data_IF_254124799542
#
_entry.id   IF_254124799542
#
_cell.length_a   1.000
_cell.length_b   1.000
_cell.length_c   1.000
_cell.angle_alpha   90.00
_cell.angle_beta   90.00
_cell.angle_gamma   90.00
#
_symmetry.space_group_name_H-M   'P 1'
#
loop_
_entity.id
_entity.type
_entity.pdbx_description
1 polymer ?
#
# COMPACT_ATOMS: atom_id res chain seq x y z
N UNK A 1 1.39 -30.14 -72.22
CA UNK A 1 0.71 -30.99 -72.05
C UNK A 1 0.18 -30.21 -70.42
N UNK A 2 -1.42 -30.36 -70.33
CA UNK A 2 -2.44 -29.80 -69.14
C UNK A 2 -1.51 -30.76 -68.48
N UNK A 3 -1.41 -29.80 -67.04
CA UNK A 3 -1.08 -29.82 -65.66
C UNK A 3 -1.97 -30.28 -65.23
N UNK A 4 -2.36 -31.38 -65.06
CA UNK A 4 -3.56 -31.79 -63.93
C UNK A 4 -2.97 -32.66 -63.32
N UNK A 5 -3.23 -32.19 -61.97
CA UNK A 5 -3.06 -32.00 -60.23
C UNK A 5 -3.23 -34.05 -60.53
N UNK A 6 -2.26 -35.24 -60.08
CA UNK A 6 -3.04 -35.74 -59.77
C UNK A 6 -3.72 -36.43 -58.70
N UNK A 7 -4.76 -37.48 -58.26
CA UNK A 7 -4.87 -37.98 -57.12
C UNK A 7 -4.14 -37.97 -56.12
N UNK A 8 -2.68 -39.15 -56.16
CA UNK A 8 -1.53 -38.40 -54.82
C UNK A 8 -1.70 -37.08 -54.53
N UNK A 9 -1.43 -36.31 -55.44
CA UNK A 9 -1.00 -35.17 -55.20
C UNK A 9 -2.38 -34.35 -54.59
N UNK A 10 -3.19 -34.27 -54.63
CA UNK A 10 -4.56 -34.22 -53.94
C UNK A 10 -4.79 -34.62 -52.58
N UNK A 11 -4.52 -36.14 -52.36
CA UNK A 11 -4.03 -36.45 -51.43
C UNK A 11 -2.89 -35.89 -50.32
N UNK A 12 -2.13 -35.72 -50.74
CA UNK A 12 -0.85 -35.19 -49.75
C UNK A 12 -1.30 -33.31 -49.81
N UNK A 13 -1.99 -32.99 -50.99
CA UNK A 13 -2.48 -31.73 -50.29
C UNK A 13 -3.37 -31.59 -48.98
N UNK A 14 -4.71 -32.47 -49.09
CA UNK A 14 -5.66 -32.87 -48.11
C UNK A 14 -4.70 -33.56 -46.59
N UNK A 15 -3.68 -34.24 -46.70
CA UNK A 15 -2.80 -34.82 -45.68
C UNK A 15 -2.35 -33.00 -44.65
N UNK A 16 -1.68 -32.48 -45.55
CA UNK A 16 -0.73 -31.97 -45.25
C UNK A 16 -1.92 -30.30 -44.81
N UNK A 17 -2.72 -30.24 -45.32
CA UNK A 17 -3.97 -29.27 -44.75
C UNK A 17 -4.88 -29.91 -43.48
N UNK A 18 -5.11 -31.25 -43.40
CA UNK A 18 -5.54 -31.61 -42.43
C UNK A 18 -4.49 -31.65 -41.51
N UNK A 19 -3.12 -32.01 -41.48
CA UNK A 19 -1.94 -31.80 -40.66
C UNK A 19 -2.12 -30.39 -40.02
N UNK A 20 -2.09 -29.26 -40.35
CA UNK A 20 -2.31 -27.72 -40.48
C UNK A 20 -3.44 -27.52 -39.42
N UNK A 21 -4.95 -28.51 -39.89
CA UNK A 21 -5.91 -27.86 -38.64
C UNK A 21 -5.02 -28.57 -37.16
N UNK A 22 -4.83 -29.85 -37.58
CA UNK A 22 -4.08 -30.25 -36.11
C UNK A 22 -3.35 -29.89 -35.43
N UNK A 23 -2.59 -28.85 -36.02
CA UNK A 23 -1.57 -28.15 -35.65
C UNK A 23 -1.94 -26.81 -34.69
N UNK A 24 -2.99 -26.24 -35.17
CA UNK A 24 -3.24 -24.76 -34.54
C UNK A 24 -4.43 -25.59 -33.50
N UNK A 25 -5.03 -26.46 -33.63
CA UNK A 25 -5.92 -26.57 -32.69
C UNK A 25 -5.22 -26.94 -31.56
N UNK A 26 -3.83 -27.22 -32.06
CA UNK A 26 -2.87 -27.85 -30.67
C UNK A 26 -3.25 -29.62 -30.52
N UNK A 27 -3.53 -30.38 -31.16
CA UNK A 27 -3.52 -31.92 -31.16
C UNK A 27 -2.63 -32.21 -31.85
N UNK A 28 -1.68 -31.49 -32.19
CA UNK A 28 -0.38 -31.54 -32.72
C UNK A 28 0.49 -30.80 -32.41
N UNK A 29 1.91 -30.72 -31.81
CA UNK A 29 2.86 -30.02 -31.17
C UNK A 29 3.86 -29.91 -32.04
N UNK A 30 4.09 -30.51 -33.82
CA UNK A 30 5.10 -30.52 -34.19
C UNK A 30 4.38 -30.35 -35.67
N UNK A 31 5.17 -29.79 -36.67
CA UNK A 31 4.49 -30.07 -38.21
C UNK A 31 5.50 -30.16 -39.10
N UNK A 32 4.81 -31.28 -40.01
CA UNK A 32 6.16 -32.23 -40.50
C UNK A 32 5.80 -31.02 -41.79
N UNK A 33 7.03 -30.70 -42.39
CA UNK A 33 7.20 -30.11 -43.78
C UNK A 33 7.47 -30.52 -44.68
N UNK A 34 6.88 -30.45 -46.03
CA UNK A 34 7.10 -31.15 -47.23
C UNK A 34 8.18 -30.24 -47.79
N UNK A 35 9.28 -30.54 -48.15
CA UNK A 35 10.28 -29.91 -48.44
C UNK A 35 10.61 -29.70 -50.23
N UNK A 36 10.41 -31.19 -50.63
CA UNK A 36 9.66 -31.41 -52.32
C UNK A 36 9.24 -32.60 -52.67
N UNK A 37 8.36 -32.76 -53.55
CA UNK A 37 7.32 -33.58 -54.57
C UNK A 37 8.07 -33.99 -55.49
N UNK A 38 8.64 -33.26 -56.03
CA UNK A 38 9.28 -33.77 -57.48
C UNK A 38 8.51 -32.70 -58.64
N UNK A 39 7.30 -32.49 -58.04
CA UNK A 39 6.79 -31.42 -59.70
C UNK A 39 7.01 -30.09 -58.61
N UNK A 40 7.51 -29.45 -59.78
CA UNK A 40 8.12 -28.13 -59.29
C UNK A 40 6.99 -27.14 -59.12
N UNK A 41 5.69 -27.21 -59.19
CA UNK A 41 4.91 -25.86 -59.40
C UNK A 41 4.28 -26.56 -57.51
N UNK A 42 3.94 -27.84 -57.44
CA UNK A 42 3.72 -28.43 -55.97
C UNK A 42 4.58 -27.78 -55.11
N UNK A 43 5.58 -27.79 -55.77
CA UNK A 43 6.88 -27.70 -54.38
C UNK A 43 6.88 -26.38 -54.12
N UNK A 44 6.87 -25.15 -55.08
CA UNK A 44 6.72 -24.22 -55.20
C UNK A 44 5.43 -23.57 -54.38
N UNK A 45 4.19 -24.13 -54.21
CA UNK A 45 3.21 -23.98 -53.15
C UNK A 45 3.19 -24.49 -51.97
N UNK A 46 3.79 -25.45 -51.86
CA UNK A 46 4.20 -25.91 -50.29
C UNK A 46 5.44 -24.91 -49.82
N UNK A 47 6.30 -24.65 -50.71
CA UNK A 47 7.38 -23.41 -49.95
C UNK A 47 6.34 -22.60 -49.24
N UNK A 48 5.85 -21.76 -50.04
CA UNK A 48 5.33 -20.61 -49.47
C UNK A 48 4.47 -21.22 -48.52
N UNK A 49 3.75 -22.00 -48.41
CA UNK A 49 2.80 -22.50 -47.05
C UNK A 49 3.73 -22.91 -46.10
N UNK A 50 5.16 -23.36 -45.86
CA UNK A 50 6.13 -23.92 -44.53
C UNK A 50 6.26 -22.73 -44.40
N UNK A 51 6.26 -21.79 -44.94
CA UNK A 51 6.59 -19.73 -44.77
C UNK A 51 5.70 -19.21 -43.50
N UNK A 52 4.50 -19.06 -44.52
CA UNK A 52 3.38 -18.87 -43.43
C UNK A 52 2.88 -19.85 -42.34
N UNK A 53 3.24 -21.05 -41.96
CA UNK A 53 2.83 -21.88 -41.05
C UNK A 53 3.92 -21.79 -40.05
N UNK A 54 5.23 -21.41 -40.44
CA UNK A 54 6.14 -21.03 -39.38
C UNK A 54 6.19 -19.74 -38.81
N UNK A 55 5.68 -19.16 -39.50
CA UNK A 55 4.77 -17.86 -39.13
C UNK A 55 3.62 -17.55 -37.70
N UNK A 56 2.85 -18.57 -38.10
CA UNK A 56 1.89 -19.50 -37.23
C UNK A 56 2.26 -19.26 -36.23
N UNK A 57 3.05 -20.83 -36.56
CA UNK A 57 3.47 -21.42 -35.07
C UNK A 57 4.36 -20.45 -34.02
N UNK A 58 5.43 -19.86 -34.90
CA UNK A 58 6.14 -18.30 -34.38
C UNK A 58 5.29 -17.49 -33.63
N UNK A 59 3.92 -17.13 -34.08
CA UNK A 59 3.16 -16.18 -33.49
C UNK A 59 2.22 -17.01 -32.46
N UNK A 60 1.91 -18.34 -32.64
CA UNK A 60 1.27 -18.64 -31.15
C UNK A 60 2.08 -18.97 -30.40
N UNK A 61 3.55 -19.15 -30.40
CA UNK A 61 4.54 -19.62 -29.41
C UNK A 61 4.57 -18.22 -28.53
N UNK A 62 4.57 -16.98 -29.14
CA UNK A 62 4.50 -15.48 -28.09
C UNK A 62 3.15 -15.43 -27.76
N UNK A 63 2.34 -15.93 -27.84
CA UNK A 63 0.92 -15.88 -27.62
C UNK A 63 0.68 -16.32 -26.58
N UNK A 64 1.06 -18.16 -26.29
CA UNK A 64 1.02 -18.80 -25.12
C UNK A 64 2.28 -17.97 -24.34
N UNK A 65 3.19 -18.05 -24.73
CA UNK A 65 4.06 -16.90 -23.43
C UNK A 65 3.62 -15.74 -22.88
N UNK A 66 2.87 -14.98 -23.31
CA UNK A 66 2.23 -13.98 -22.92
C UNK A 66 1.17 -14.62 -21.83
N UNK A 67 0.31 -15.22 -22.40
CA UNK A 67 -1.23 -15.98 -21.45
C UNK A 67 -0.52 -16.59 -20.58
N UNK A 68 0.98 -16.94 -20.60
CA UNK A 68 1.28 -17.74 -19.45
C UNK A 68 1.92 -17.13 -18.30
N UNK A 69 2.31 -15.85 -18.61
CA UNK A 69 2.86 -14.80 -17.88
C UNK A 69 1.73 -13.95 -17.28
N UNK A 70 0.54 -13.85 -18.06
CA UNK A 70 -0.68 -13.35 -17.53
C UNK A 70 -1.22 -14.28 -16.53
N UNK A 71 -1.50 -15.68 -16.50
CA UNK A 71 -1.66 -16.62 -15.13
C UNK A 71 -0.32 -16.42 -14.08
N UNK A 72 0.77 -16.38 -14.36
CA UNK A 72 1.41 -15.94 -13.05
C UNK A 72 1.81 -14.68 -12.62
N UNK A 73 1.02 -13.28 -13.58
CA UNK A 73 1.14 -12.20 -12.95
C UNK A 73 -0.52 -11.78 -11.83
N UNK A 74 -1.85 -12.77 -12.63
CA UNK A 74 -2.58 -12.80 -11.89
C UNK A 74 -2.86 -13.25 -10.27
N UNK A 75 -1.89 -14.74 -10.34
CA UNK A 75 -1.36 -15.70 -8.90
C UNK A 75 -0.97 -13.92 -7.89
N UNK A 76 -0.15 -13.49 -8.35
CA UNK A 76 0.59 -12.53 -7.82
C UNK A 76 -0.01 -11.29 -7.55
N UNK A 77 -0.89 -10.93 -7.91
CA UNK A 77 -2.33 -10.18 -7.59
C UNK A 77 -3.11 -10.38 -6.54
N UNK A 78 -3.82 -11.63 -6.72
CA UNK A 78 -4.62 -12.48 -6.06
C UNK A 78 -3.66 -12.46 -3.90
N UNK A 79 -2.12 -12.20 -4.63
CA UNK A 79 -1.39 -12.26 -3.35
C UNK A 79 -1.12 -10.89 -2.74
N UNK A 80 -1.54 -9.69 -3.36
CA UNK A 80 -1.70 -8.41 -3.26
C UNK A 80 -0.08 -7.91 -3.68
N UNK A 81 0.39 -8.86 -4.26
CA UNK A 81 1.70 -8.13 -5.05
C UNK A 81 1.30 -7.39 -6.17
N UNK A 82 1.04 -6.32 -6.37
CA UNK A 82 0.57 -5.23 -7.16
C UNK A 82 2.08 -4.46 -7.93
N UNK A 83 3.43 -4.91 -7.93
CA UNK A 83 4.44 -4.49 -8.48
C UNK A 83 4.77 -5.16 -9.59
N UNK A 84 4.04 -6.39 -10.29
CA UNK A 84 4.44 -7.26 -11.07
C UNK A 84 4.05 -6.84 -12.20
N UNK A 85 4.47 -7.09 -13.76
CA UNK A 85 3.83 -7.07 -15.06
C UNK A 85 4.61 -8.07 -15.47
N UNK A 86 3.54 -8.01 -17.02
CA UNK A 86 3.35 -8.87 -17.96
C UNK A 86 4.20 -8.55 -19.02
N UNK A 87 5.73 -9.20 -19.28
CA UNK A 87 6.99 -8.41 -19.71
C UNK A 87 7.18 -9.00 -21.43
N UNK A 88 6.62 -10.46 -21.22
CA UNK A 88 6.59 -11.04 -22.40
C UNK A 88 6.23 -10.10 -23.82
N UNK A 89 6.03 -9.87 -24.86
CA UNK A 89 5.88 -9.76 -25.83
C UNK A 89 4.83 -10.65 -27.39
N UNK A 90 3.88 -10.13 -28.26
CA UNK A 90 3.40 -10.88 -29.33
C UNK A 90 3.13 -9.94 -30.12
N UNK A 91 3.09 -9.90 -31.69
CA UNK A 91 2.67 -9.69 -32.41
C UNK A 91 1.40 -9.34 -32.93
N UNK A 92 0.36 -10.50 -32.18
CA UNK A 92 -0.95 -10.56 -32.24
C UNK A 92 -1.79 -9.31 -31.32
N UNK A 93 -2.40 -8.15 -32.30
CA UNK A 93 -3.23 -6.88 -31.60
C UNK A 93 -3.57 -7.05 -30.59
N UNK A 94 -4.56 -7.81 -30.54
CA UNK A 94 -5.63 -8.07 -28.98
C UNK A 94 -5.11 -8.72 -27.62
N UNK A 95 -4.11 -9.74 -28.26
CA UNK A 95 -3.28 -10.17 -26.68
C UNK A 95 -2.29 -9.34 -26.37
N UNK A 96 -1.26 -8.54 -27.36
CA UNK A 96 -0.78 -6.81 -27.35
C UNK A 96 -1.38 -5.71 -26.45
N UNK A 97 -2.77 -5.65 -26.73
CA UNK A 97 -3.63 -4.65 -25.94
C UNK A 97 -3.90 -5.23 -25.05
N UNK A 98 -4.35 -6.11 -24.72
CA UNK A 98 -4.45 -6.83 -23.45
C UNK A 98 -3.31 -6.66 -22.64
N UNK A 99 -2.35 -7.33 -22.79
CA UNK A 99 -1.17 -7.04 -21.93
C UNK A 99 -0.82 -5.49 -21.25
N UNK A 100 -1.13 -4.80 -22.70
CA UNK A 100 -0.91 -3.07 -22.25
C UNK A 100 -2.01 -2.71 -21.16
N UNK A 101 -3.52 -3.05 -21.39
CA UNK A 101 -4.55 -2.56 -20.65
C UNK A 101 -4.11 -3.28 -18.81
N UNK A 102 -3.95 -4.61 -18.75
CA UNK A 102 -3.03 -5.05 -17.52
C UNK A 102 -2.03 -4.44 -17.29
N UNK A 103 -1.39 -3.90 -17.87
CA UNK A 103 0.10 -3.62 -16.91
C UNK A 103 -0.92 -1.80 -16.67
N UNK A 104 -1.23 -1.83 -17.21
CA UNK A 104 -1.76 -0.34 -16.95
C UNK A 104 -2.39 -0.22 -15.45
N UNK A 105 -3.53 -0.87 -15.90
CA UNK A 105 -4.57 -1.72 -14.45
C UNK A 105 -3.86 -1.25 -13.18
N UNK A 106 -2.58 -2.20 -13.49
CA UNK A 106 -1.57 -3.22 -12.34
C UNK A 106 -0.88 -1.71 -11.98
N UNK A 107 -0.46 -1.02 -12.95
CA UNK A 107 0.20 0.76 -12.47
C UNK A 107 -0.16 1.18 -11.66
N UNK A 108 -1.75 1.75 -11.63
CA UNK A 108 -2.95 2.56 -11.57
C UNK A 108 -2.82 1.25 -10.04
N UNK A 109 -3.12 0.44 -9.65
CA UNK A 109 -3.47 -0.26 -8.10
C UNK A 109 -2.03 -0.48 -7.60
N UNK A 110 -0.74 -0.54 -7.99
CA UNK A 110 0.70 0.11 -7.34
C UNK A 110 0.67 1.38 -7.00
N UNK A 111 0.71 2.27 -7.82
CA UNK A 111 0.44 3.67 -7.88
C UNK A 111 -0.33 4.20 -6.11
N UNK A 112 -1.49 3.69 -6.26
CA UNK A 112 -2.23 3.86 -5.09
C UNK A 112 -2.05 3.54 -3.92
N UNK A 113 -2.08 2.14 -4.15
CA UNK A 113 -1.75 1.07 -2.46
C UNK A 113 -0.54 1.74 -1.88
N UNK A 114 0.63 2.19 -2.46
CA UNK A 114 2.29 2.99 -2.50
C UNK A 114 1.79 3.94 -1.93
N UNK A 115 0.80 4.86 -2.25
CA UNK A 115 0.36 6.30 -1.91
C UNK A 115 -0.42 6.13 -0.45
N UNK A 116 -1.40 5.14 -0.53
CA UNK A 116 -2.24 4.83 0.96
C UNK A 116 -0.95 4.47 2.13
N UNK A 117 -0.19 3.11 1.87
CA UNK A 117 0.84 3.12 2.80
C UNK A 117 1.71 4.05 3.15
N UNK A 118 1.91 4.61 2.13
CA UNK A 118 2.83 5.54 3.02
C UNK A 118 2.41 6.65 3.50
N UNK A 119 1.12 7.07 3.64
CA UNK A 119 0.08 7.98 4.67
C UNK A 119 -0.23 7.42 5.98
N UNK A 120 0.11 5.83 5.88
CA UNK A 120 -1.05 5.13 7.01
C UNK A 120 0.20 5.32 7.63
N UNK A 121 1.12 5.06 6.97
CA UNK A 121 2.51 4.77 8.10
C UNK A 121 3.29 5.78 8.50
N UNK A 122 2.72 6.98 8.10
CA UNK A 122 3.21 8.30 9.11
C UNK A 122 2.45 8.18 10.16
N UNK A 123 1.45 7.86 10.01
CA UNK A 123 0.25 7.77 11.25
C UNK A 123 0.98 6.71 12.20
N UNK A 124 1.48 5.49 11.46
CA UNK A 124 1.86 4.77 13.14
C UNK A 124 3.08 5.29 13.72
N UNK A 125 3.48 6.68 12.97
CA UNK A 125 4.93 6.84 13.43
C UNK A 125 4.61 8.55 14.76
N UNK A 126 3.37 8.77 14.55
CA UNK A 126 2.65 9.76 15.47
C UNK A 126 2.65 11.09 14.43
N UNK A 127 2.80 11.43 12.93
CA UNK A 127 3.01 12.17 11.78
C UNK A 127 1.66 12.46 11.47
N UNK A 128 1.17 13.03 11.54
CA UNK A 128 -0.50 13.12 11.30
C UNK A 128 -0.30 14.52 10.17
N UNK A 129 1.28 14.70 9.47
CA UNK A 129 1.30 16.10 8.73
C UNK A 129 1.30 15.48 7.12
N UNK A 130 1.70 14.29 6.91
CA UNK A 130 1.27 13.94 5.37
C UNK A 130 -0.53 13.80 4.98
N UNK A 131 -0.67 13.68 3.65
CA UNK A 131 -2.34 13.32 3.43
C UNK A 131 -1.65 13.02 1.78
N UNK A 132 -2.87 12.09 1.43
CA UNK A 132 -2.81 11.35 -0.27
C UNK A 132 -3.23 12.71 -0.73
N UNK A 133 -2.26 12.90 -1.71
CA UNK A 133 -3.09 14.04 -3.14
C UNK A 133 -3.78 12.76 -3.82
N UNK A 134 -5.16 13.37 -3.90
CA UNK A 134 -5.86 12.79 -4.51
C UNK A 134 -6.41 12.99 -5.88
N UNK A 135 -5.62 12.47 -6.81
CA UNK A 135 -5.24 12.69 -8.35
C UNK A 135 -6.87 12.50 -9.59
N UNK A 136 -7.11 13.36 -9.98
CA UNK A 136 -8.51 12.98 -11.17
C UNK A 136 -8.25 11.69 -11.71
N UNK A 137 -7.60 10.57 -11.71
CA UNK A 137 -7.82 9.78 -12.45
C UNK A 137 -8.64 8.66 -11.44
N UNK A 138 -8.43 8.88 -10.16
CA UNK A 138 -9.07 7.96 -9.03
C UNK A 138 -10.36 8.46 -9.16
N UNK A 139 -11.34 7.92 -8.76
CA UNK A 139 -13.01 7.78 -8.93
C UNK A 139 -13.30 6.80 -8.09
N UNK A 140 -14.44 7.39 -7.81
CA UNK A 140 -15.52 6.25 -6.76
C UNK A 140 -14.98 5.59 -5.49
N UNK A 141 -15.16 4.70 -5.51
CA UNK A 141 -14.36 3.88 -3.58
C UNK A 141 -13.29 4.16 -3.53
N UNK A 142 -12.06 4.38 -4.77
CA UNK A 142 -10.47 4.38 -4.36
C UNK A 142 -10.51 5.97 -3.95
N UNK A 143 -11.23 6.65 -4.89
CA UNK A 143 -10.98 8.20 -4.34
C UNK A 143 -11.85 8.61 -2.85
N UNK A 144 -12.80 8.02 -2.61
CA UNK A 144 -13.41 7.76 -0.77
C UNK A 144 -12.38 7.53 -0.65
N UNK A 145 -12.15 6.21 -0.07
CA UNK A 145 -10.74 5.76 0.47
C UNK A 145 -9.94 6.84 0.49
N UNK A 146 -9.34 7.23 -0.20
CA UNK A 146 -8.24 8.46 0.17
C UNK A 146 -8.46 9.43 0.67
N UNK A 147 -9.97 9.93 0.64
CA UNK A 147 -10.24 11.38 0.80
C UNK A 147 -10.75 10.88 2.53
N UNK A 148 -10.81 10.09 2.81
CA UNK A 148 -11.51 9.09 4.60
C UNK A 148 -10.11 8.80 5.21
N UNK A 149 -8.81 8.51 4.56
CA UNK A 149 -7.46 8.66 5.24
C UNK A 149 -7.36 9.68 5.54
N UNK A 150 -7.42 11.20 4.74
CA UNK A 150 -6.95 12.69 4.77
C UNK A 150 -7.87 12.73 5.89
N UNK A 151 -9.05 12.50 5.58
CA UNK A 151 -10.36 12.94 7.43
C UNK A 151 -9.55 12.11 8.57
N UNK A 152 -8.83 10.92 8.60
CA UNK A 152 -8.53 10.50 9.91
C UNK A 152 -7.22 10.98 9.92
N UNK A 153 -6.50 11.38 9.17
CA UNK A 153 -5.21 12.35 9.67
C UNK A 153 -5.45 13.53 10.56
N UNK A 154 -6.70 14.40 9.60
CA UNK A 154 -6.96 15.45 10.56
C UNK A 154 -7.53 15.45 11.62
N UNK A 155 -8.69 14.29 11.71
CA UNK A 155 -8.79 14.14 13.54
C UNK A 155 -8.00 13.43 14.71
N UNK A 156 -6.56 12.74 13.88
CA UNK A 156 -5.57 12.56 14.40
C UNK A 156 -5.09 13.74 14.93
N UNK A 157 -4.69 14.36 13.93
CA UNK A 157 -3.49 16.04 14.48
C UNK A 157 -4.57 16.76 15.29
N UNK A 158 -6.14 16.75 15.13
CA UNK A 158 -6.88 17.72 16.30
C UNK A 158 -6.70 17.11 17.64
N UNK A 159 -6.73 15.80 17.29
CA UNK A 159 -6.91 15.22 18.74
C UNK A 159 -5.27 15.35 19.56
N UNK A 160 -4.56 15.36 18.44
CA UNK A 160 -3.07 15.54 19.06
C UNK A 160 -2.84 16.92 19.29
N UNK A 161 -2.94 17.97 18.83
CA UNK A 161 -3.37 19.54 19.56
C UNK A 161 -4.13 19.53 20.88
N UNK A 162 -4.96 18.81 20.95
CA UNK A 162 -5.84 18.79 21.75
C UNK A 162 -5.37 19.03 23.19
N UNK A 163 -4.41 17.60 23.39
CA UNK A 163 -3.52 16.54 24.00
C UNK A 163 -2.67 17.44 24.13
N UNK A 164 -1.69 18.20 23.54
CA UNK A 164 -0.75 19.60 23.69
C UNK A 164 -1.15 20.34 24.73
N UNK A 165 -2.63 21.09 24.27
CA UNK A 165 -3.02 21.83 25.06
C UNK A 165 -3.50 21.52 26.83
N UNK A 166 -4.07 20.37 26.28
CA UNK A 166 -4.69 19.96 27.90
C UNK A 166 -2.97 19.83 28.77
N UNK A 167 -1.67 19.17 28.13
CA UNK A 167 -0.56 19.16 28.86
C UNK A 167 -0.48 20.24 29.66
N UNK A 168 -0.38 21.67 28.22
CA UNK A 168 0.19 22.65 28.66
C UNK A 168 -0.92 23.29 30.31
N UNK A 169 -2.19 23.40 30.32
CA UNK A 169 -2.87 23.78 31.31
C UNK A 169 -2.80 22.67 32.37
N UNK A 170 -2.31 21.39 32.50
CA UNK A 170 -2.11 20.51 33.61
C UNK A 170 -0.35 21.18 33.85
N UNK A 171 0.50 21.17 33.37
CA UNK A 171 1.80 21.83 33.89
C UNK A 171 1.63 23.48 34.81
N UNK A 172 0.52 24.24 33.76
CA UNK A 172 0.25 25.39 34.67
C UNK A 172 -0.37 25.46 35.84
N UNK A 173 -1.29 24.47 36.12
CA UNK A 173 -2.02 23.76 37.34
C UNK A 173 -1.11 23.12 38.67
N UNK A 174 0.19 22.61 37.68
CA UNK A 174 0.63 21.84 38.67
C UNK A 174 1.72 22.92 39.34
N UNK A 175 2.45 23.81 38.20
CA UNK A 175 2.97 25.27 38.97
C UNK A 175 2.31 26.06 39.89
N UNK A 176 0.81 26.11 39.39
CA UNK A 176 0.06 27.21 40.61
C UNK A 176 0.07 26.36 41.87
N UNK A 177 -0.47 25.03 41.97
CA UNK A 177 -0.29 24.54 43.29
C UNK A 177 0.82 24.18 43.60
N UNK A 178 1.91 23.81 42.96
CA UNK A 178 3.21 24.25 43.64
C UNK A 178 3.36 25.72 44.89
N UNK A 179 3.21 26.27 44.06
CA UNK A 179 3.13 28.08 44.53
C UNK A 179 1.90 28.43 45.74
N UNK A 180 1.24 27.75 45.57
CA UNK A 180 0.34 27.69 47.09
C UNK A 180 0.64 26.74 47.85
N UNK A 181 1.33 25.53 47.80
CA UNK A 181 1.54 24.98 48.56
C UNK A 181 2.93 25.20 49.49
N UNK A 182 3.85 25.96 48.92
CA UNK A 182 4.79 26.61 49.11
C UNK A 182 4.63 27.95 50.28
N UNK A 183 3.25 28.65 49.68
CA UNK A 183 3.19 29.65 50.36
C UNK A 183 2.36 29.50 51.24
N UNK A 184 1.41 27.87 52.18
CA UNK A 184 0.82 27.65 53.11
C UNK A 184 1.77 27.25 53.58
N UNK A 185 2.85 26.31 53.48
CA UNK A 185 4.01 25.82 54.41
C UNK A 185 4.64 27.22 55.02
N UNK A 186 5.05 28.17 54.29
CA UNK A 186 5.52 29.11 54.79
C UNK A 186 4.78 30.21 56.09
N UNK A 187 2.98 30.40 55.56
CA UNK A 187 2.46 30.40 56.62
C UNK A 187 2.01 29.48 57.56
N UNK A 188 2.14 28.17 57.84
CA UNK A 188 2.22 27.57 58.61
C UNK A 188 3.58 27.62 59.84
N UNK A 189 5.02 28.03 59.25
CA UNK A 189 5.78 28.21 60.22
C UNK A 189 5.64 29.38 60.84
N UNK A 190 5.41 30.56 60.01
CA UNK A 190 4.79 32.05 60.45
C UNK A 190 3.93 31.47 61.88
N UNK A 191 2.77 30.96 61.35
CA UNK A 191 1.81 30.56 62.39
C UNK A 191 2.19 29.77 63.64
N UNK A 192 3.40 28.68 64.01
CA UNK A 192 3.98 28.26 64.77
C UNK A 192 4.95 29.10 65.55
N UNK A 193 5.74 29.82 64.43
CA UNK A 193 6.64 30.75 65.51
C UNK A 193 5.21 32.01 66.41
N UNK A 194 4.28 32.44 65.88
CA UNK A 194 3.66 33.27 66.65
C UNK A 194 2.56 32.38 67.77
N UNK A 195 2.69 30.89 67.55
CA UNK A 195 2.38 30.22 68.86
C UNK A 195 3.63 29.98 69.70
N UNK A 196 4.84 30.00 69.22
CA UNK A 196 5.81 30.02 70.29
C UNK A 196 5.90 31.00 70.96
N UNK A 197 5.83 32.37 70.63
CA UNK A 197 5.82 33.67 71.36
C UNK A 197 4.38 33.82 72.17
N UNK A 198 3.79 33.01 71.42
CA UNK A 198 2.24 33.41 72.55
C UNK A 198 2.63 32.41 74.16
N UNK A 199 2.76 31.43 73.95
CA UNK A 199 3.51 30.11 74.80
C UNK A 199 4.51 31.04 75.87
N UNK A 200 5.54 31.63 75.23
CA UNK A 200 6.60 32.43 76.11
C UNK A 200 5.85 33.05 76.94
N UNK A 201 4.89 34.02 76.20
CA UNK A 201 4.51 35.36 76.89
C UNK A 201 3.56 34.79 78.40
N UNK A 202 3.10 33.89 78.00
CA UNK A 202 2.07 32.82 78.72
C UNK A 202 2.83 32.35 79.85
N UNK A 203 4.32 31.95 79.61
CA UNK A 203 4.77 31.58 80.89
C UNK A 203 5.53 32.26 81.55
N UNK A 204 5.75 33.55 81.34
CA UNK A 204 6.52 35.39 81.60
C UNK A 204 5.06 35.30 82.50
N UNK A 205 3.65 35.17 82.33
CA UNK A 205 2.55 35.97 82.58
C UNK A 205 2.68 35.16 83.91
N UNK A 206 2.52 33.87 83.98
CA UNK A 206 2.27 32.64 85.01
C UNK A 206 3.62 32.73 86.08
N UNK A 207 4.90 32.97 85.78
CA UNK A 207 5.77 33.54 86.26
C UNK A 207 5.43 34.53 87.22
N UNK A 208 5.07 35.51 86.53
CA UNK A 208 4.91 37.01 87.51
C UNK A 208 3.49 36.93 88.24
N UNK A 209 2.70 36.11 88.11
CA UNK A 209 1.24 36.02 88.69
C UNK A 209 2.05 34.84 89.91
N UNK A 210 2.35 34.24 89.58
CA UNK A 210 3.41 33.54 90.51
C UNK A 210 4.10 34.39 91.56
N UNK A 211 5.17 35.03 91.15
CA UNK A 211 5.46 35.82 92.34
C UNK A 211 5.04 36.50 92.88
N UNK A 212 4.11 37.51 92.43
CA UNK A 212 2.88 38.07 93.06
C UNK A 212 2.21 37.33 93.86
N UNK A 213 1.95 36.09 93.96
CA UNK A 213 0.86 35.35 94.75
C UNK A 213 1.66 34.88 95.74
N UNK A 214 3.40 34.87 95.57
CA UNK A 214 3.93 34.98 96.54
C UNK A 214 4.85 35.64 97.81
N UNK A 215 4.36 36.92 97.19
CA UNK A 215 4.84 38.19 97.81
C UNK A 215 3.01 38.78 98.48
N UNK A 216 2.44 38.66 98.54
CA UNK A 216 1.21 38.58 98.77
C UNK A 216 0.58 37.87 100.33
N UNK A 217 1.68 37.13 100.78
CA UNK A 217 1.72 35.91 101.43
C UNK A 217 2.43 36.51 102.70
N UNK A 218 3.29 37.46 102.51
CA UNK A 218 4.46 37.75 103.42
C UNK A 218 3.81 39.65 104.31
#
# INVERSE_FOLDING_TARGET
>A
MFGTISNKELELIDNYFNQFVKFISYEKNEFDYIESTGNKKLDEMLKRWNEEIKAVDKRNKEDMRVLGEIVLTADKVDQGIFSCRINSSTTTPTISTLKITLNKMLTSIDDSTKRILRVVSSYTNDDFTDSIKVIHKYKDDMKLLMESINKLGTALNKNAKINFQNGETLEQNANTMNSSMNNLALKANEQAASLEQTAAALEEITSITRNNAENAIK
#
